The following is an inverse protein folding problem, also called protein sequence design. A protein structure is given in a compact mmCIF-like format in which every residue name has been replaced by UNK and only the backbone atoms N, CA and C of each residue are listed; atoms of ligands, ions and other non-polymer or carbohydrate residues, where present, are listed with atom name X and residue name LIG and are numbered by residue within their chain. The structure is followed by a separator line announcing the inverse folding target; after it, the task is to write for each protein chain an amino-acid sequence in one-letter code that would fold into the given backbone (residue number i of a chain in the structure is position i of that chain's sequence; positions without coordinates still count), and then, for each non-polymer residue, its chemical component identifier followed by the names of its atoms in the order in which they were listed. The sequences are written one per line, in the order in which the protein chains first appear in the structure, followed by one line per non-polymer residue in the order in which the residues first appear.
data_IF_280527451997
#
_entry.id   IF_280527451997
#
_cell.length_a   1.000
_cell.length_b   1.000
_cell.length_c   1.000
_cell.angle_alpha   90.00
_cell.angle_beta   90.00
_cell.angle_gamma   90.00
#
_symmetry.space_group_name_H-M   'P 1'
#
loop_
_entity.id
_entity.type
_entity.pdbx_description
1 polymer ?
#
# COMPACT_ATOMS: atom_id res chain seq x y z
N UNK A 1 2.12 9.33 -11.78
CA UNK A 1 1.79 8.52 -9.94
C UNK A 1 0.45 7.82 -9.76
N UNK A 2 0.67 7.36 -8.99
CA UNK A 2 -0.60 6.48 -8.44
C UNK A 2 -0.29 6.70 -6.62
N UNK A 3 -1.45 6.54 -6.14
CA UNK A 3 -1.21 6.09 -4.90
C UNK A 3 -1.94 4.42 -4.52
N UNK A 4 -1.14 3.44 -4.10
CA UNK A 4 -1.95 2.11 -3.73
C UNK A 4 -1.57 1.82 -2.22
N UNK A 5 -2.92 1.80 -1.23
CA UNK A 5 -3.14 1.63 -0.10
C UNK A 5 -3.31 0.19 -0.22
N UNK A 6 -2.46 -0.41 1.06
CA UNK A 6 -2.72 -1.97 1.67
C UNK A 6 -3.79 -1.10 2.91
N UNK A 7 -4.84 -1.64 2.81
CA UNK A 7 -5.62 -0.88 3.57
C UNK A 7 -5.80 -1.93 4.66
N UNK A 8 -5.66 -2.95 5.04
CA UNK A 8 -6.02 -3.62 5.71
C UNK A 8 -5.58 -3.53 7.33
N UNK A 9 -4.04 -2.99 6.99
CA UNK A 9 -3.08 -2.06 8.31
C UNK A 9 -3.10 -0.98 8.44
N UNK A 10 -4.00 -0.24 7.50
CA UNK A 10 -3.69 1.30 7.17
C UNK A 10 -5.09 1.90 8.45
N UNK A 11 -4.24 2.72 9.45
CA UNK A 11 -5.74 3.48 10.45
C UNK A 11 -5.67 4.75 9.46
N UNK A 12 -5.34 5.30 8.20
CA UNK A 12 -5.11 6.23 7.76
C UNK A 12 -5.65 6.49 5.89
N UNK A 13 -6.63 5.39 6.10
CA UNK A 13 -7.42 5.53 4.74
C UNK A 13 -7.66 6.26 4.01
N UNK A 14 -8.99 6.57 4.97
CA UNK A 14 -9.70 7.58 4.42
C UNK A 14 -9.30 9.17 4.67
N UNK A 15 -8.53 9.45 5.40
CA UNK A 15 -7.13 10.64 5.29
C UNK A 15 -6.64 10.46 3.69
N UNK A 16 -5.67 9.82 3.86
CA UNK A 16 -4.98 9.34 2.47
C UNK A 16 -6.08 9.63 1.39
N UNK A 17 -7.03 8.97 1.28
CA UNK A 17 -7.72 9.46 0.42
C UNK A 17 -8.69 10.92 0.00
N UNK A 18 -8.79 11.43 0.87
CA UNK A 18 -8.79 13.07 1.18
C UNK A 18 -7.71 13.49 0.42
N UNK A 19 -6.19 13.08 1.29
CA UNK A 19 -5.15 14.42 0.10
C UNK A 19 -4.63 13.71 -0.92
N UNK A 20 -5.31 12.33 -1.71
CA UNK A 20 -5.16 12.12 -2.94
C UNK A 20 -5.70 12.79 -3.73
N UNK A 21 -7.46 12.78 -3.34
CA UNK A 21 -8.22 13.81 -4.03
C UNK A 21 -8.26 15.24 -3.67
N UNK A 22 -7.64 15.54 -3.16
CA UNK A 22 -6.89 17.06 -3.30
C UNK A 22 -6.10 17.40 -3.77
N UNK A 23 -5.17 16.53 -4.24
CA UNK A 23 -3.80 17.42 -5.04
C UNK A 23 -4.10 16.31 -6.33
N UNK A 24 -5.42 15.55 -6.76
CA UNK A 24 -6.03 15.08 -8.12
C UNK A 24 -4.79 13.81 -8.24
N UNK A 25 -4.57 12.77 -7.50
CA UNK A 25 -3.86 12.00 -7.04
C UNK A 25 -4.59 10.58 -7.72
N UNK A 26 -4.68 9.74 -8.31
CA UNK A 26 -5.35 8.54 -8.52
C UNK A 26 -5.20 8.04 -7.55
N UNK A 27 -6.07 7.24 -6.82
CA UNK A 27 -6.19 6.18 -5.58
C UNK A 27 -6.79 5.23 -5.71
N UNK A 28 -6.12 3.74 -5.40
CA UNK A 28 -6.50 2.59 -5.49
C UNK A 28 -5.77 1.95 -4.03
N UNK A 29 -7.36 1.56 -3.96
CA UNK A 29 -7.49 0.62 -2.30
C UNK A 29 -7.67 -0.99 -2.59
N UNK A 30 -7.16 -1.70 -1.64
CA UNK A 30 -6.40 -2.98 -1.70
C UNK A 30 -6.67 -3.41 0.18
N UNK A 31 -7.91 -4.16 0.07
CA UNK A 31 -8.47 -4.83 0.81
C UNK A 31 -9.09 -6.17 0.54
N UNK A 32 -9.22 -7.17 2.04
CA UNK A 32 -9.47 -8.68 1.68
C UNK A 32 -10.97 -8.88 2.05
N UNK A 33 -12.09 -9.77 1.91
CA UNK A 33 -13.22 -9.82 1.39
C UNK A 33 -13.68 -9.66 3.24
N UNK A 34 -13.08 -9.45 4.42
CA UNK A 34 -13.22 -9.26 5.68
C UNK A 34 -13.09 -8.00 5.80
N UNK A 35 -12.76 -7.05 5.30
CA UNK A 35 -12.30 -5.63 5.22
C UNK A 35 -12.85 -4.52 4.22
N UNK A 36 -14.40 -4.99 3.61
CA UNK A 36 -14.25 -4.11 2.61
C UNK A 36 -14.69 -2.72 2.72
N UNK A 37 -14.09 -1.88 1.92
CA UNK A 37 -14.38 -0.52 2.16
C UNK A 37 -15.11 -0.14 0.80
N UNK A 38 -16.06 1.04 1.04
CA UNK A 38 -17.31 1.76 0.32
C UNK A 38 -16.67 3.43 0.82
N UNK A 39 -15.67 4.22 -0.53
CA UNK A 39 -15.41 5.41 0.02
C UNK A 39 -15.80 5.78 -1.42
N UNK A 40 -16.50 7.18 -1.59
CA UNK A 40 -16.70 7.75 -3.07
C UNK A 40 -15.32 7.84 -3.56
N UNK A 41 -15.08 8.31 -5.14
CA UNK A 41 -14.15 8.63 -5.74
C UNK A 41 -12.68 7.80 -5.26
N UNK A 42 -12.67 6.62 -4.71
CA UNK A 42 -11.33 5.55 -4.93
C UNK A 42 -11.83 4.67 -6.08
N UNK A 43 -11.01 3.74 -6.11
CA UNK A 43 -11.09 2.62 -6.90
C UNK A 43 -10.47 1.48 -5.42
N UNK A 44 -11.46 0.61 -5.22
CA UNK A 44 -11.32 -0.55 -4.11
C UNK A 44 -11.34 -2.01 -5.09
N UNK A 45 -10.30 -2.64 -4.58
CA UNK A 45 -9.70 -3.73 -5.18
C UNK A 45 -9.91 -4.74 -4.41
N UNK A 46 -10.85 -5.82 -3.75
CA UNK A 46 -11.02 -6.93 -3.11
C UNK A 46 -10.42 -8.26 -3.43
N UNK A 47 -9.66 -8.68 -2.45
CA UNK A 47 -9.25 -9.68 -2.63
C UNK A 47 -9.66 -10.98 -2.06
N UNK A 48 -9.50 -12.24 -2.84
CA UNK A 48 -10.06 -13.06 -1.77
C UNK A 48 -9.41 -13.53 -0.83
N UNK A 49 -10.59 -14.42 -0.02
CA UNK A 49 -9.83 -14.96 1.57
C UNK A 49 -9.06 -15.61 1.52
N UNK A 50 -7.57 -15.56 1.64
CA UNK A 50 -6.59 -16.08 1.86
C UNK A 50 -5.59 -15.29 2.36
N UNK A 51 -4.40 -16.00 3.11
CA UNK A 51 -2.74 -15.25 3.40
C UNK A 51 -2.57 -14.83 2.18
N UNK A 52 -1.93 -13.54 2.01
CA UNK A 52 -1.26 -13.14 1.11
C UNK A 52 -1.81 -12.49 0.02
N UNK A 53 -3.46 -12.75 -0.59
CA UNK A 53 -3.93 -12.21 -1.80
C UNK A 53 -4.19 -11.03 -1.88
N UNK A 54 -3.83 -9.97 -0.59
CA UNK A 54 -3.81 -8.87 -1.10
C UNK A 54 -2.79 -8.25 -1.20
N UNK A 55 -2.01 -8.67 -0.76
CA UNK A 55 -0.57 -8.39 -1.43
C UNK A 55 -0.39 -8.84 -2.76
N UNK A 56 -1.06 -9.99 -3.39
CA UNK A 56 -0.74 -10.41 -5.05
C UNK A 56 -1.39 -9.42 -5.46
N UNK A 57 -2.46 -8.74 -5.47
CA UNK A 57 -3.57 -8.23 -6.20
C UNK A 57 -2.91 -6.82 -5.88
N UNK A 58 -2.43 -6.29 -4.94
CA UNK A 58 -2.05 -4.80 -5.23
C UNK A 58 -0.31 -4.88 -6.40
N UNK A 59 0.62 -6.21 -5.85
CA UNK A 59 1.27 -5.89 -6.76
C UNK A 59 1.01 -6.37 -8.26
N UNK A 60 -0.28 -7.01 -8.54
CA UNK A 60 -0.37 -7.33 -10.05
C UNK A 60 -0.77 -6.09 -10.43
N UNK A 61 -1.22 -5.18 -9.51
CA UNK A 61 -1.56 -3.62 -10.17
C UNK A 61 -0.32 -2.58 -10.39
N UNK A 62 0.46 -2.85 -9.72
CA UNK A 62 2.10 -1.87 -9.64
C UNK A 62 2.81 -1.27 -10.65
N UNK A 63 2.85 -0.14 -10.56
CA UNK A 63 3.78 0.43 -12.02
C UNK A 63 4.77 0.65 -11.49
N UNK A 64 6.09 1.37 -12.00
CA UNK A 64 7.38 1.93 -11.83
C UNK A 64 6.75 3.57 -11.60
N UNK A 65 6.98 4.00 -10.24
CA UNK A 65 6.66 5.38 -10.07
C UNK A 65 5.31 5.64 -8.85
N UNK A 66 4.62 4.33 -8.84
CA UNK A 66 3.45 4.45 -7.83
C UNK A 66 4.10 4.73 -6.88
N UNK A 67 3.54 5.11 -5.79
CA UNK A 67 3.81 4.85 -4.25
C UNK A 67 2.57 4.25 -3.38
N UNK A 68 3.08 2.86 -2.03
CA UNK A 68 2.66 2.21 -1.87
C UNK A 68 2.37 2.58 -0.21
N UNK A 69 1.46 2.72 0.61
CA UNK A 69 0.97 2.77 2.13
C UNK A 69 0.78 1.44 2.61
N UNK A 70 2.04 0.92 3.26
CA UNK A 70 1.57 -0.52 3.77
C UNK A 70 2.12 -0.53 5.11
N UNK A 71 1.70 -1.12 5.96
CA UNK A 71 2.34 -1.31 7.31
C UNK A 71 3.75 -2.79 7.23
N UNK A 72 3.17 -3.23 5.84
CA UNK A 72 4.08 -4.45 5.87
C UNK A 72 5.46 -3.94 5.03
N UNK A 73 6.66 -4.40 5.70
CA UNK A 73 7.63 -4.02 5.39
C UNK A 73 7.91 -4.99 4.52
N UNK A 74 8.23 -6.28 4.61
CA UNK A 74 7.90 -7.26 3.57
C UNK A 74 7.37 -6.76 2.00
N UNK A 75 6.44 -6.33 1.79
CA UNK A 75 5.74 -5.93 0.70
C UNK A 75 6.08 -4.59 0.50
N UNK A 76 6.26 -3.69 1.58
CA UNK A 76 7.21 -2.43 0.67
C UNK A 76 8.90 -3.09 0.29
N UNK A 77 8.75 -3.87 0.19
CA UNK A 77 10.80 -4.58 0.06
C UNK A 77 10.20 -4.79 -1.02
N UNK A 78 9.44 -5.51 -2.18
CA UNK A 78 8.69 -6.11 -3.02
C UNK A 78 8.49 -4.77 -4.36
N UNK A 79 8.15 -3.56 -3.52
CA UNK A 79 7.54 -2.63 -4.17
C UNK A 79 8.98 -1.63 -4.87
N UNK A 80 9.73 -1.39 -3.90
CA UNK A 80 11.24 -0.80 -4.02
C UNK A 80 12.00 -1.38 -5.10
N UNK A 81 11.85 -2.77 -4.56
CA UNK A 81 12.24 -3.83 -5.80
C UNK A 81 11.90 -3.63 -7.82
N UNK A 82 10.54 -3.13 -7.23
CA UNK A 82 9.88 -2.83 -8.66
C UNK A 82 9.50 -1.23 -9.40
N UNK A 83 10.55 -0.61 -8.33
CA UNK A 83 10.62 1.09 -8.84
C UNK A 83 9.38 1.74 -8.61
N UNK A 84 8.66 1.32 -7.21
CA UNK A 84 7.54 2.17 -7.01
C UNK A 84 8.17 2.62 -5.73
N UNK A 85 7.79 3.42 -5.12
CA UNK A 85 8.03 3.98 -3.73
C UNK A 85 7.27 3.44 -2.29
N UNK A 86 7.36 3.26 -1.44
CA UNK A 86 7.13 2.66 -0.30
C UNK A 86 6.62 3.51 1.01
N UNK A 87 5.64 3.90 1.77
CA UNK A 87 5.36 4.88 3.23
C UNK A 87 4.75 3.84 3.99
N UNK A 88 5.24 4.41 4.94
CA UNK A 88 4.25 3.66 6.20
C UNK A 88 3.22 4.54 6.58
N UNK A 89 2.06 4.14 7.38
CA UNK A 89 1.28 4.70 7.40
C UNK A 89 1.40 5.90 8.43
N UNK A 90 2.18 5.84 8.58
CA UNK A 90 2.68 7.01 9.89
C UNK A 90 4.02 8.41 9.44
N UNK A 91 3.89 7.95 7.95
CA UNK A 91 4.32 9.41 7.27
C UNK A 91 5.73 8.69 6.84
N UNK A 92 6.58 7.95 7.43
CA UNK A 92 8.11 7.65 6.88
C UNK A 92 8.36 7.32 5.84
N UNK A 93 8.94 7.26 4.97
CA UNK A 93 9.43 6.44 4.11
C UNK A 93 10.05 5.32 4.05
N UNK A 94 9.85 4.06 3.37
CA UNK A 94 10.75 2.81 3.58
C UNK A 94 11.94 3.30 2.61
N UNK A 95 13.13 2.92 2.67
CA UNK A 95 14.04 2.95 1.67
C UNK A 95 14.43 1.76 2.19
N UNK A 96 15.77 1.07 1.11
CA UNK A 96 16.83 0.03 1.14
C UNK A 96 17.21 -0.14 2.30
N UNK A 97 17.83 1.09 2.88
CA UNK A 97 18.77 0.69 4.04
C UNK A 97 18.08 0.16 5.29
N UNK A 98 16.98 0.99 6.03
CA UNK A 98 15.96 0.95 6.88
C UNK A 98 15.12 -0.58 6.58
N UNK A 99 14.73 -0.73 5.78
CA UNK A 99 14.19 -2.15 5.11
C UNK A 99 14.90 -3.07 5.38
N UNK A 100 16.57 -3.27 4.97
CA UNK A 100 17.36 -4.17 5.34
C UNK A 100 17.69 -4.18 6.92
N UNK A 101 17.53 -3.38 7.44
CA UNK A 101 17.58 -3.37 9.09
C UNK A 101 16.37 -3.63 9.89
N UNK A 102 15.19 -3.46 9.47
CA UNK A 102 14.07 -4.18 9.23
C UNK A 102 13.92 -6.05 9.64
N UNK A 103 14.09 -6.42 8.52
CA UNK A 103 14.14 -7.83 7.95
C UNK A 103 15.44 -8.08 8.76
N UNK A 104 16.47 -7.75 9.23
CA UNK A 104 17.17 -8.24 10.02
C UNK A 104 16.98 -8.33 11.43
N UNK A 105 16.31 -7.37 12.17
CA UNK A 105 15.76 -7.36 13.51
C UNK A 105 14.94 -8.75 13.28
N UNK A 106 13.77 -8.50 12.15
CA UNK A 106 12.65 -9.50 12.87
C UNK A 106 13.19 -11.37 12.23
N UNK A 107 14.56 -11.10 12.03
CA UNK A 107 15.12 -13.05 11.19
C UNK A 107 16.26 -13.33 13.06
#
# INVERSE_FOLDING_TARGET
MRVLIDADGCPVVRETVRQCAAFHVPCLLFCDTAHVFSIPGVEVFVADCGHDSTDYLLLSHLRPGDVVITQDYGLAALCLARSAQALHPAGHAYTKDNIDALLTVRA
#
